data_IF_573073616529
#
_entry.id   IF_573073616529
#
_cell.length_a   1.000
_cell.length_b   1.000
_cell.length_c   1.000
_cell.angle_alpha   90.00
_cell.angle_beta   90.00
_cell.angle_gamma   90.00
#
_symmetry.space_group_name_H-M   'P 1'
#
loop_
_entity.id
_entity.type
_entity.pdbx_description
1 polymer ?
#
# COMPACT_ATOMS: atom_id res chain seq x y z
N UNK A 1 7.88 2.50 28.23
CA UNK A 1 6.73 2.62 28.21
C UNK A 1 6.10 1.64 26.97
N UNK A 2 5.54 0.79 27.49
CA UNK A 2 4.93 -0.35 26.37
C UNK A 2 3.61 0.26 25.67
N UNK A 3 4.08 0.63 23.93
CA UNK A 3 3.36 1.22 23.16
C UNK A 3 2.05 0.50 23.42
N UNK A 4 0.92 0.68 24.30
CA UNK A 4 -0.29 0.05 23.88
C UNK A 4 -0.57 -0.06 22.19
N UNK A 5 -0.32 -1.18 21.54
CA UNK A 5 -0.49 -1.27 20.12
C UNK A 5 -2.24 -1.96 20.32
N UNK A 6 -2.85 -0.54 19.72
CA UNK A 6 -4.46 -0.07 19.33
C UNK A 6 -4.56 -0.05 18.05
N UNK A 7 -5.99 -0.47 17.58
CA UNK A 7 -6.42 -0.20 16.23
C UNK A 7 -6.24 1.63 16.48
N UNK A 8 -6.46 1.96 15.67
CA UNK A 8 -6.52 3.63 15.34
C UNK A 8 -7.24 4.25 13.97
N UNK A 9 -8.08 5.26 14.66
CA UNK A 9 -8.58 5.88 13.21
C UNK A 9 -7.56 6.13 12.25
N UNK A 10 -7.60 5.54 11.03
CA UNK A 10 -6.48 5.59 9.53
C UNK A 10 -7.99 6.17 8.41
N UNK A 11 -8.96 6.34 8.36
CA UNK A 11 -9.71 6.23 7.05
C UNK A 11 -9.43 7.87 6.01
N UNK A 12 -8.36 8.69 7.07
CA UNK A 12 -7.91 9.91 6.22
C UNK A 12 -6.77 9.18 5.42
N UNK A 13 -5.48 8.53 6.22
CA UNK A 13 -4.63 8.37 5.56
C UNK A 13 -4.84 6.61 4.78
N UNK A 14 -5.78 5.96 4.48
CA UNK A 14 -6.43 4.78 4.01
C UNK A 14 -6.79 5.73 2.28
N UNK A 15 -7.22 6.98 2.30
CA UNK A 15 -7.87 7.61 1.50
C UNK A 15 -6.36 7.95 0.93
N UNK A 16 -5.38 8.69 1.40
CA UNK A 16 -4.66 9.33 0.60
C UNK A 16 -3.80 7.87 0.01
N UNK A 17 -3.75 6.39 0.16
CA UNK A 17 -3.03 5.63 0.13
C UNK A 17 -4.03 4.92 -1.61
N UNK A 18 -5.21 5.12 -0.94
CA UNK A 18 -6.29 4.72 -1.96
C UNK A 18 -6.09 5.83 -3.42
N UNK A 19 -6.17 7.10 -3.30
CA UNK A 19 -5.42 8.19 -4.36
C UNK A 19 -4.38 7.68 -4.97
N UNK A 20 -3.36 7.46 -4.07
CA UNK A 20 -2.20 7.28 -5.13
C UNK A 20 -2.23 5.63 -5.34
N UNK A 21 -3.20 4.52 -5.04
CA UNK A 21 -2.91 3.19 -5.71
C UNK A 21 -3.97 3.02 -7.11
N UNK A 22 -4.59 4.74 -6.98
CA UNK A 22 -5.02 4.71 -8.09
C UNK A 22 -4.63 5.49 -9.15
N UNK A 23 -3.64 6.58 -8.79
CA UNK A 23 -2.32 6.77 -9.69
C UNK A 23 -1.99 6.09 -10.15
N UNK A 24 -1.22 5.20 -9.82
CA UNK A 24 -1.01 4.39 -9.78
C UNK A 24 -1.27 3.12 -10.82
N UNK A 25 -2.46 3.13 -11.11
CA UNK A 25 -2.95 2.29 -11.80
C UNK A 25 -3.21 0.02 -11.32
N UNK A 26 -2.40 0.13 -10.06
CA UNK A 26 -2.27 -1.00 -9.32
C UNK A 26 -3.55 -1.68 -8.76
N UNK A 27 -4.05 -2.68 -9.03
CA UNK A 27 -4.87 -3.38 -7.96
C UNK A 27 -5.10 -3.29 -6.64
N UNK A 28 -5.76 -3.51 -5.72
CA UNK A 28 -6.10 -3.48 -4.54
C UNK A 28 -4.82 -4.81 -3.96
N UNK A 29 -5.14 -6.23 -4.81
CA UNK A 29 -3.91 -7.16 -4.47
C UNK A 29 -2.56 -7.17 -4.55
N UNK A 30 -2.27 -6.23 -5.79
CA UNK A 30 -0.84 -5.90 -5.78
C UNK A 30 -0.22 -5.06 -4.60
N UNK A 31 -1.09 -4.14 -3.85
CA UNK A 31 -0.80 -3.18 -3.12
C UNK A 31 -0.87 -4.51 -1.64
N UNK A 32 -2.09 -5.20 -1.47
CA UNK A 32 -1.59 -5.62 0.38
C UNK A 32 -0.81 -6.81 -0.25
N UNK A 33 -0.19 -7.63 -1.45
CA UNK A 33 0.90 -8.62 -1.47
C UNK A 33 2.27 -7.58 -1.37
N UNK A 34 2.24 -6.68 -2.03
CA UNK A 34 3.76 -5.14 -1.73
C UNK A 34 3.34 -4.98 -0.36
N UNK A 35 2.46 -5.11 -0.05
CA UNK A 35 2.73 -4.37 1.94
C UNK A 35 2.83 -5.82 2.72
N UNK A 36 3.09 -7.27 2.42
CA UNK A 36 3.41 -8.01 3.17
C UNK A 36 1.75 -8.36 4.30
N UNK A 37 0.50 -7.94 3.44
CA UNK A 37 -0.53 -7.85 4.62
C UNK A 37 -1.55 -8.63 3.97
N UNK A 38 -2.22 -9.49 4.42
CA UNK A 38 -3.35 -10.74 4.61
C UNK A 38 -4.29 -9.70 3.55
N UNK A 39 -5.01 -10.65 2.44
CA UNK A 39 -5.98 -9.87 2.08
C UNK A 39 -7.47 -9.77 3.56
N UNK A 40 -7.55 -10.33 3.99
CA UNK A 40 -8.77 -10.49 5.05
C UNK A 40 -8.44 -9.08 6.16
N UNK A 41 -7.19 -8.59 6.04
CA UNK A 41 -6.73 -7.29 7.39
C UNK A 41 -6.89 -6.59 6.40
N UNK A 42 -6.53 -6.20 5.01
CA UNK A 42 -6.74 -5.15 4.24
C UNK A 42 -8.08 -4.69 4.23
N UNK A 43 -9.15 -5.50 3.37
CA UNK A 43 -10.27 -5.57 3.50
C UNK A 43 -11.50 -4.77 4.70
N UNK A 44 -10.72 -5.53 5.87
CA UNK A 44 -11.30 -5.48 6.93
C UNK A 44 -10.73 -3.88 7.55
N UNK A 45 -9.11 -3.49 7.59
CA UNK A 45 -8.89 -2.25 7.76
C UNK A 45 -9.69 -1.16 6.90
N UNK A 46 -10.10 -1.35 5.14
CA UNK A 46 -10.63 -0.42 4.71
C UNK A 46 -12.53 -0.09 5.05
N UNK A 47 -13.03 -1.76 5.07
CA UNK A 47 -14.02 -1.47 6.07
C UNK A 47 -14.56 -1.11 6.96
N UNK A 48 -13.19 -0.93 8.03
CA UNK A 48 -13.79 -0.41 9.40
C UNK A 48 -12.82 1.13 10.05
N UNK A 49 -12.24 1.30 8.82
CA UNK A 49 -11.05 2.71 9.05
C UNK A 49 -10.25 2.62 10.32
N UNK A 50 -10.48 1.14 10.52
CA UNK A 50 -9.63 0.68 11.71
C UNK A 50 -8.21 0.41 11.43
N UNK A 51 -6.68 0.77 12.22
CA UNK A 51 -5.60 0.27 11.55
C UNK A 51 -4.54 0.07 12.50
N UNK A 52 -3.92 -0.87 12.99
CA UNK A 52 -2.46 -0.96 13.29
C UNK A 52 -1.56 0.49 12.55
N UNK A 53 -0.92 0.74 13.36
CA UNK A 53 0.27 1.78 12.93
C UNK A 53 1.31 1.42 11.89
N UNK A 54 1.82 -0.18 12.43
CA UNK A 54 2.41 -0.83 11.47
C UNK A 54 1.75 -1.29 10.10
N UNK A 55 0.69 -1.16 10.22
CA UNK A 55 0.26 -1.57 8.88
C UNK A 55 -0.11 -0.96 8.02
N UNK A 56 -0.55 0.68 8.47
CA UNK A 56 -0.58 1.26 7.75
C UNK A 56 1.20 1.85 7.32
N UNK A 57 2.30 2.01 8.04
CA UNK A 57 3.90 2.35 7.07
C UNK A 57 3.75 0.93 6.45
N UNK A 58 2.98 0.03 6.19
CA UNK A 58 3.18 -1.48 5.32
C UNK A 58 2.53 -1.12 3.86
N UNK A 59 1.65 -0.56 4.25
CA UNK A 59 0.67 -0.18 2.91
C UNK A 59 1.93 1.55 2.13
N UNK A 60 1.97 1.87 3.07
CA UNK A 60 2.54 3.03 2.12
C UNK A 60 4.50 2.71 1.66
N UNK A 61 5.07 1.50 2.32
CA UNK A 61 6.11 0.95 1.51
C UNK A 61 5.51 0.16 0.44
N UNK A 62 4.37 -0.43 0.44
CA UNK A 62 3.88 -1.29 -0.21
C UNK A 62 3.53 -0.70 -1.86
N UNK A 63 3.40 0.50 -1.77
CA UNK A 63 2.95 2.09 -2.81
C UNK A 63 4.75 1.99 -3.03
N UNK A 64 4.93 2.51 -2.88
CA UNK A 64 6.47 2.74 -3.08
C UNK A 64 7.22 1.69 -3.40
N UNK A 65 7.17 0.29 -3.35
CA UNK A 65 7.45 -0.54 -4.27
C UNK A 65 7.43 -0.96 -5.25
N UNK A 66 5.42 -0.93 -5.00
CA UNK A 66 4.64 -0.68 -6.45
C UNK A 66 5.43 0.14 -7.66
N UNK A 67 5.27 1.20 -7.18
CA UNK A 67 5.86 2.52 -7.91
C UNK A 67 7.39 2.26 -9.06
N UNK A 68 8.03 1.74 -7.67
CA UNK A 68 9.61 1.40 -8.05
C UNK A 68 9.82 0.29 -8.92
N UNK A 69 8.65 -0.58 -8.77
CA UNK A 69 8.77 -2.13 -9.90
C UNK A 69 8.13 -1.54 -11.59
N UNK A 70 7.50 -0.68 -11.47
CA UNK A 70 7.21 0.38 -12.63
C UNK A 70 7.93 0.87 -13.45
N UNK A 71 8.43 2.31 -12.27
CA UNK A 71 9.48 2.66 -13.28
C UNK A 71 10.58 1.73 -13.98
N UNK A 72 10.98 0.93 -13.35
CA UNK A 72 11.92 -0.22 -13.76
C UNK A 72 11.32 -1.19 -14.63
N UNK A 73 10.28 -1.53 -14.62
CA UNK A 73 9.24 -1.93 -15.84
C UNK A 73 9.77 -0.80 -17.17
N UNK A 74 9.39 0.08 -16.93
CA UNK A 74 9.20 1.31 -18.03
C UNK A 74 10.99 1.42 -18.60
N UNK A 75 11.63 1.72 -17.72
CA UNK A 75 13.07 1.83 -17.88
C UNK A 75 13.57 0.43 -19.14
N UNK A 76 13.32 -0.53 -18.33
CA UNK A 76 13.90 -1.80 -19.37
C UNK A 76 12.92 -1.82 -20.60
N UNK A 77 12.16 -1.14 -21.10
CA UNK A 77 11.08 -1.10 -22.12
C UNK A 77 11.74 -0.29 -23.12
N UNK A 78 12.28 0.61 -22.35
CA UNK A 78 12.66 1.95 -23.05
C UNK A 78 14.28 2.18 -23.26
N UNK A 79 14.98 1.15 -22.76
CA UNK A 79 16.62 0.43 -22.84
C UNK A 79 16.33 -0.75 -24.21
N UNK A 80 15.13 -1.32 -24.35
CA UNK A 80 15.38 -2.33 -25.06
C UNK A 80 14.93 -1.98 -26.31
N UNK A 81 14.87 -0.73 -27.43
CA UNK A 81 15.21 -0.58 -28.48
C UNK A 81 16.03 0.66 -28.75
N UNK A 82 17.65 0.10 -28.30
CA UNK A 82 18.65 0.39 -29.07
C UNK A 82 19.14 -0.49 -29.90
#
# INVERSE_FOLDING_TARGET
>A
MSKRTYRIEVSAELSRIEAKRLELKISHEDLYIAAGIARSTYYGMRASGLAFQSKLQALRYGLRTAEQRLRNAERLFDGSEA
#
